data_IF_912641483411
#
_entry.id   IF_912641483411
#
_cell.length_a   1.000
_cell.length_b   1.000
_cell.length_c   1.000
_cell.angle_alpha   90.00
_cell.angle_beta   90.00
_cell.angle_gamma   90.00
#
_symmetry.space_group_name_H-M   'P 1'
#
loop_
_entity.id
_entity.type
_entity.pdbx_description
1 polymer ?
#
# COMPACT_ATOMS: atom_id res chain seq x y z
N UNK A 1 13.07 72.30 32.80
CA UNK A 1 12.74 71.10 32.85
C UNK A 1 12.25 70.32 31.45
N UNK A 2 12.86 69.65 30.99
CA UNK A 2 12.96 69.06 29.73
C UNK A 2 12.09 68.07 29.67
N UNK A 3 10.67 68.09 28.89
CA UNK A 3 10.13 66.67 29.02
C UNK A 3 10.69 65.81 28.09
N UNK A 4 10.91 64.37 28.20
CA UNK A 4 11.28 63.77 27.29
C UNK A 4 10.38 62.38 27.58
N UNK A 5 9.91 62.69 26.06
CA UNK A 5 8.56 61.71 25.53
C UNK A 5 9.34 60.59 24.72
N UNK A 6 8.81 59.40 25.57
CA UNK A 6 9.33 58.06 24.97
C UNK A 6 8.28 57.64 23.85
N UNK A 7 9.02 57.54 22.94
CA UNK A 7 8.05 56.41 21.86
C UNK A 7 8.29 55.01 21.81
N UNK A 8 7.37 54.47 22.07
CA UNK A 8 7.00 53.02 22.17
C UNK A 8 6.70 52.93 20.61
N UNK A 9 7.54 52.36 19.98
CA UNK A 9 7.11 51.24 18.91
C UNK A 9 6.58 49.91 18.80
N UNK A 10 5.60 50.13 18.83
CA UNK A 10 4.69 49.03 18.74
C UNK A 10 5.01 47.86 17.89
N UNK A 11 5.94 46.99 17.41
CA UNK A 11 6.32 46.50 16.36
C UNK A 11 5.49 45.10 16.29
N UNK A 12 3.97 45.08 15.18
CA UNK A 12 3.26 44.44 14.86
C UNK A 12 3.89 43.21 14.15
N UNK A 13 3.99 42.30 14.61
CA UNK A 13 4.46 40.72 13.86
C UNK A 13 3.07 40.79 12.76
N UNK A 14 3.88 40.86 11.35
CA UNK A 14 2.88 40.39 10.32
C UNK A 14 3.11 38.70 10.47
N UNK A 15 2.52 38.13 10.68
CA UNK A 15 2.08 36.64 11.05
C UNK A 15 1.60 36.17 9.22
N UNK A 16 2.34 35.81 8.94
CA UNK A 16 2.43 35.34 7.57
C UNK A 16 0.90 34.36 7.19
N UNK A 17 0.54 34.44 6.64
CA UNK A 17 -0.84 33.21 6.45
C UNK A 17 0.17 31.83 6.04
N UNK A 18 0.32 30.75 6.85
CA UNK A 18 0.47 29.48 6.17
C UNK A 18 -0.09 29.42 4.71
N UNK A 19 0.24 29.88 4.34
CA UNK A 19 -0.61 28.97 2.75
C UNK A 19 -0.17 27.50 2.82
N UNK A 20 -1.36 26.96 2.48
CA UNK A 20 -1.83 25.23 2.84
C UNK A 20 -1.16 25.10 1.50
N UNK A 21 0.06 23.89 1.40
CA UNK A 21 0.62 23.44 0.28
C UNK A 21 -0.44 22.61 -0.07
N UNK A 22 0.27 22.55 -1.51
CA UNK A 22 -0.47 20.94 -2.58
C UNK A 22 0.18 20.30 -2.82
N UNK A 23 -0.22 18.92 -2.21
CA UNK A 23 0.92 17.80 -2.08
C UNK A 23 0.67 16.38 -3.07
N UNK A 24 0.97 16.33 -3.82
CA UNK A 24 1.08 14.96 -4.35
C UNK A 24 1.23 13.40 -4.50
N UNK A 25 0.44 12.70 -4.07
CA UNK A 25 0.75 11.52 -3.53
C UNK A 25 0.47 10.71 -5.09
N UNK A 26 1.60 9.45 -5.72
CA UNK A 26 1.19 8.32 -6.04
C UNK A 26 1.34 7.21 -5.26
N UNK A 27 0.31 6.42 -4.77
CA UNK A 27 0.42 5.14 -4.21
C UNK A 27 -0.19 3.36 -5.27
N UNK A 28 1.17 2.66 -4.42
CA UNK A 28 0.27 1.25 -4.53
C UNK A 28 -1.18 0.73 -4.18
N UNK A 29 -1.79 0.02 -4.89
CA UNK A 29 -3.50 -0.19 -4.53
C UNK A 29 -3.22 -1.45 -3.14
N UNK A 30 -1.93 -1.76 -2.66
CA UNK A 30 -1.62 -2.68 -1.21
C UNK A 30 -1.63 -1.52 0.21
N UNK A 31 -1.23 -0.62 -0.65
CA UNK A 31 -1.28 0.67 0.64
C UNK A 31 -2.80 1.66 0.94
N UNK A 32 -3.77 1.43 -0.23
CA UNK A 32 -4.94 2.44 -0.85
C UNK A 32 -5.80 2.58 0.79
N UNK A 33 -5.68 1.74 1.29
CA UNK A 33 -6.81 0.83 2.57
C UNK A 33 -5.51 2.38 4.05
N UNK A 34 -4.73 2.02 3.73
CA UNK A 34 -3.71 2.85 4.90
C UNK A 34 -4.02 4.51 4.38
N UNK A 35 -3.83 4.52 3.21
CA UNK A 35 -3.16 5.74 2.35
C UNK A 35 -4.85 6.96 2.62
N UNK A 36 -6.13 6.31 2.58
CA UNK A 36 -6.65 6.49 2.40
C UNK A 36 -7.37 6.73 4.07
N UNK A 37 -7.18 6.75 4.99
CA UNK A 37 -7.65 7.20 6.36
C UNK A 37 -6.52 7.72 6.79
N UNK A 38 -5.09 7.51 6.34
CA UNK A 38 -3.94 8.76 6.76
C UNK A 38 -4.08 10.03 6.13
N UNK A 39 -4.48 10.31 5.10
CA UNK A 39 -4.30 11.31 4.38
C UNK A 39 -5.01 12.47 4.46
N UNK A 40 -6.52 12.20 5.02
CA UNK A 40 -7.19 13.21 5.71
C UNK A 40 -6.70 13.84 6.96
N UNK A 41 -6.20 12.95 7.77
CA UNK A 41 -5.59 13.09 8.82
C UNK A 41 -4.33 14.02 9.12
N UNK A 42 -3.73 13.85 8.38
CA UNK A 42 -2.40 14.34 7.79
C UNK A 42 -3.35 16.09 7.39
N UNK A 43 -4.11 16.11 5.89
CA UNK A 43 -4.69 17.21 6.12
C UNK A 43 -5.34 18.13 7.40
N UNK A 44 -6.18 17.72 8.37
CA UNK A 44 -6.03 18.10 9.34
C UNK A 44 -5.40 18.97 10.45
N UNK A 45 -4.29 18.01 10.70
CA UNK A 45 -3.00 18.41 11.54
C UNK A 45 -2.20 19.41 10.71
N UNK A 46 -1.94 19.48 9.63
CA UNK A 46 -0.63 20.34 8.70
C UNK A 46 -1.60 21.43 7.95
N UNK A 47 -2.95 21.32 7.76
CA UNK A 47 -3.06 22.48 6.97
C UNK A 47 -3.13 22.17 5.51
N UNK A 48 -2.44 21.34 4.96
CA UNK A 48 -1.61 21.24 3.41
C UNK A 48 -3.01 20.42 2.97
N UNK A 49 -3.00 20.51 1.91
CA UNK A 49 -4.08 19.25 0.82
C UNK A 49 -3.31 18.53 0.17
N UNK A 50 -3.82 16.90 0.19
CA UNK A 50 -3.05 15.63 -0.86
C UNK A 50 -4.24 15.49 -2.14
N UNK A 51 -3.47 15.58 -3.08
CA UNK A 51 -3.91 14.58 -3.79
C UNK A 51 -3.31 13.02 -3.93
N UNK A 52 -4.12 12.24 -3.94
CA UNK A 52 -3.67 10.89 -4.10
C UNK A 52 -4.25 10.21 -5.26
N UNK A 53 -3.41 10.00 -5.92
CA UNK A 53 -3.60 8.33 -7.15
C UNK A 53 -3.11 7.77 -6.78
N UNK A 54 -3.47 6.09 -7.32
CA UNK A 54 -3.38 4.81 -7.10
C UNK A 54 -3.15 4.43 -8.74
N UNK A 55 -2.08 2.80 -8.51
CA UNK A 55 -1.54 2.02 -9.72
C UNK A 55 -0.98 0.83 -8.87
N UNK A 56 -0.15 -0.12 -10.13
CA UNK A 56 -0.05 -1.26 -9.30
C UNK A 56 1.43 -0.57 -9.63
N UNK A 57 1.59 -1.98 -9.03
CA UNK A 57 3.48 -1.42 -9.18
C UNK A 57 3.92 -1.49 -10.00
N UNK A 58 3.74 -2.45 -11.32
CA UNK A 58 4.35 -1.51 -12.68
C UNK A 58 3.94 -0.57 -13.75
N UNK A 59 2.55 -0.36 -13.38
CA UNK A 59 2.47 1.02 -14.03
C UNK A 59 2.73 2.38 -12.88
N UNK A 60 3.62 2.23 -11.61
CA UNK A 60 3.68 3.21 -10.95
C UNK A 60 5.14 3.25 -11.17
N UNK A 61 5.97 2.08 -11.42
CA UNK A 61 7.81 2.34 -12.15
C UNK A 61 7.73 2.85 -13.14
N UNK A 62 7.17 2.66 -14.59
CA UNK A 62 6.67 2.95 -15.75
C UNK A 62 6.10 4.68 -15.62
N UNK A 63 5.46 4.89 -14.81
CA UNK A 63 5.13 6.33 -15.04
C UNK A 63 5.91 7.21 -14.23
N UNK A 64 6.71 6.73 -13.09
CA UNK A 64 8.07 7.68 -12.58
C UNK A 64 9.29 7.21 -13.47
N UNK A 65 9.82 6.26 -13.93
CA UNK A 65 10.94 6.16 -14.86
C UNK A 65 10.76 6.80 -15.94
N UNK A 66 9.48 6.70 -16.71
CA UNK A 66 9.00 8.05 -17.87
C UNK A 66 9.22 9.88 -17.33
N UNK A 67 9.30 9.82 -16.17
CA UNK A 67 9.50 11.15 -15.71
C UNK A 67 8.04 12.11 -14.94
N UNK A 68 6.72 10.91 -14.87
CA UNK A 68 5.54 11.55 -14.07
C UNK A 68 6.60 11.63 -12.61
N UNK A 69 5.59 13.20 -12.08
CA UNK A 69 6.29 13.72 -10.92
C UNK A 69 4.86 13.35 -9.83
N UNK A 70 5.73 13.17 -9.01
CA UNK A 70 4.23 13.50 -7.59
C UNK A 70 5.66 14.08 -6.77
N UNK A 71 5.19 14.36 -5.61
CA UNK A 71 5.91 14.94 -4.40
C UNK A 71 6.08 13.47 -3.36
N UNK A 72 5.55 12.78 -3.19
CA UNK A 72 5.56 11.59 -2.64
C UNK A 72 5.19 10.21 -3.27
N UNK A 73 5.88 9.38 -3.60
CA UNK A 73 5.29 7.91 -3.41
C UNK A 73 5.63 7.10 -2.17
N UNK A 74 4.77 6.09 -2.57
CA UNK A 74 4.52 5.24 -1.93
C UNK A 74 4.07 3.47 -2.51
N UNK A 75 5.61 2.64 -2.50
CA UNK A 75 5.45 2.05 -3.48
C UNK A 75 5.91 0.15 -2.96
N UNK A 76 5.92 -0.42 -3.73
CA UNK A 76 6.83 -1.86 -2.84
C UNK A 76 7.96 -1.88 -3.54
N UNK A 77 8.68 -2.96 -2.34
CA UNK A 77 10.54 -3.21 -2.71
C UNK A 77 10.25 -3.75 -3.90
N UNK A 78 9.97 -4.47 -4.58
CA UNK A 78 10.18 -4.88 -6.06
C UNK A 78 10.50 -3.89 -7.00
N UNK A 79 9.83 -2.73 -6.67
CA UNK A 79 9.98 -1.57 -7.93
C UNK A 79 11.30 -0.48 -7.98
N UNK A 80 12.25 -0.48 -6.76
CA UNK A 80 12.52 0.39 -5.91
C UNK A 80 13.89 0.05 -6.44
N UNK A 81 14.55 -1.03 -6.94
CA UNK A 81 15.66 -0.89 -7.37
C UNK A 81 15.67 -0.30 -8.73
N UNK A 82 15.10 -0.37 -9.99
CA UNK A 82 14.25 -0.05 -11.40
C UNK A 82 14.29 1.80 -11.18
N UNK A 83 13.92 2.43 -9.80
CA UNK A 83 13.27 3.97 -9.55
C UNK A 83 14.77 4.42 -8.94
N UNK A 84 15.55 3.57 -8.12
CA UNK A 84 17.01 3.81 -7.85
C UNK A 84 18.08 4.32 -9.33
N UNK A 85 17.95 3.18 -9.87
CA UNK A 85 18.71 3.32 -10.83
C UNK A 85 18.32 4.71 -12.40
N UNK A 86 16.84 5.12 -12.57
CA UNK A 86 16.50 5.66 -13.04
C UNK A 86 16.37 6.91 -12.36
N UNK A 87 17.02 7.50 -11.26
CA UNK A 87 17.60 8.65 -10.12
C UNK A 87 16.13 9.02 -9.79
N UNK A 88 15.08 8.25 -9.50
CA UNK A 88 13.59 8.83 -8.95
C UNK A 88 13.01 9.40 -7.45
N UNK A 89 14.30 8.68 -6.85
CA UNK A 89 14.03 8.81 -5.39
C UNK A 89 15.24 9.92 -4.92
N UNK A 90 14.94 10.60 -4.18
CA UNK A 90 15.39 11.99 -3.68
C UNK A 90 16.24 11.06 -2.32
N UNK A 91 17.24 11.63 -2.49
CA UNK A 91 17.99 11.06 -1.56
C UNK A 91 17.97 11.10 -0.41
N UNK A 92 18.29 9.83 0.50
CA UNK A 92 18.12 9.87 1.87
C UNK A 92 16.50 10.08 2.26
N UNK A 93 15.72 9.77 1.53
CA UNK A 93 14.20 10.31 1.50
C UNK A 93 13.13 8.60 1.97
N UNK A 94 13.96 7.59 0.93
CA UNK A 94 13.81 6.29 1.39
C UNK A 94 13.10 5.73 2.64
N UNK A 95 12.51 5.25 3.23
CA UNK A 95 11.91 4.29 4.11
C UNK A 95 10.86 3.18 4.35
N UNK A 96 11.22 2.11 4.56
CA UNK A 96 9.87 1.18 4.95
C UNK A 96 8.76 2.03 5.70
N UNK A 97 7.70 1.89 5.13
CA UNK A 97 6.66 2.42 5.33
C UNK A 97 5.78 1.15 6.19
N UNK A 98 5.45 0.20 5.87
CA UNK A 98 4.81 -1.02 6.01
C UNK A 98 4.65 -2.41 5.24
N UNK A 99 4.38 -3.42 6.00
CA UNK A 99 4.65 -4.49 5.30
C UNK A 99 2.74 -5.43 5.29
N UNK A 100 2.65 -5.80 4.45
CA UNK A 100 1.49 -6.68 4.14
C UNK A 100 1.66 -7.91 3.48
N UNK A 101 0.87 -8.69 4.91
CA UNK A 101 1.09 -10.54 3.90
C UNK A 101 -0.24 -10.75 3.47
N UNK A 102 0.05 -11.87 3.04
CA UNK A 102 -0.49 -12.33 1.70
C UNK A 102 -1.71 -13.44 2.73
N UNK A 103 -3.35 -13.41 2.71
CA UNK A 103 -3.88 -13.74 2.88
C UNK A 103 -4.93 -14.69 1.57
N UNK A 104 -5.59 -15.68 2.35
CA UNK A 104 -6.98 -16.29 1.83
C UNK A 104 -8.14 -15.61 2.19
N UNK A 105 -8.87 -14.82 1.10
CA UNK A 105 -10.13 -14.65 1.22
C UNK A 105 -10.77 -15.64 0.89
N UNK A 106 -12.66 -15.37 1.61
CA UNK A 106 -13.29 -16.41 1.06
C UNK A 106 -14.54 -15.31 1.09
N UNK A 107 -16.10 -15.64 1.20
CA UNK A 107 -16.97 -14.84 1.30
C UNK A 107 -17.21 -14.75 3.00
N UNK A 108 -18.28 -13.67 2.98
CA UNK A 108 -18.05 -13.37 4.79
C UNK A 108 -19.35 -14.60 4.90
N UNK A 109 -19.28 -15.24 6.16
CA UNK A 109 -19.67 -16.09 6.74
C UNK A 109 -19.05 -17.57 6.39
N UNK A 110 -18.39 -17.46 5.40
CA UNK A 110 -17.64 -18.77 5.54
C UNK A 110 -16.01 -18.96 6.38
N UNK A 111 -16.22 -20.23 6.55
CA UNK A 111 -15.06 -20.67 8.23
C UNK A 111 -13.48 -20.07 7.78
N UNK A 112 -12.74 -20.37 8.71
CA UNK A 112 -11.66 -19.98 8.59
C UNK A 112 -10.94 -21.50 7.90
N UNK A 113 -9.64 -20.95 7.54
CA UNK A 113 -9.10 -22.31 6.67
C UNK A 113 -7.78 -22.35 7.82
N UNK A 114 -7.28 -23.28 7.92
CA UNK A 114 -5.86 -24.00 8.44
C UNK A 114 -4.86 -23.73 7.03
N UNK A 115 -3.77 -22.82 6.87
CA UNK A 115 -2.96 -22.67 6.45
C UNK A 115 -1.54 -22.49 6.73
N UNK A 116 -1.38 -23.39 7.31
CA UNK A 116 -0.29 -23.28 8.90
C UNK A 116 1.23 -24.06 7.76
N UNK A 117 0.44 -25.08 7.39
CA UNK A 117 1.80 -25.27 6.10
C UNK A 117 1.44 -25.65 4.66
N UNK A 118 2.49 -26.06 3.49
CA UNK A 118 1.92 -25.83 2.02
C UNK A 118 0.87 -27.53 2.08
N UNK A 119 0.90 -28.14 3.08
CA UNK A 119 -0.18 -29.22 2.52
C UNK A 119 -1.78 -29.26 2.75
N UNK A 120 -1.64 -28.35 3.95
CA UNK A 120 -2.58 -27.62 4.84
C UNK A 120 -3.49 -26.22 3.51
N UNK A 121 -2.39 -25.79 2.88
CA UNK A 121 -2.64 -24.64 2.14
C UNK A 121 -3.06 -25.56 0.56
N UNK A 122 -2.34 -26.42 -0.02
CA UNK A 122 -3.42 -27.56 -0.69
C UNK A 122 -4.04 -28.13 -0.55
N UNK A 123 -4.68 -28.59 0.33
CA UNK A 123 -5.78 -28.73 1.00
C UNK A 123 -6.92 -27.83 0.68
N UNK A 124 -6.47 -27.24 1.37
CA UNK A 124 -7.14 -25.67 1.19
C UNK A 124 -8.11 -25.48 -0.80
N UNK A 125 -6.77 -25.17 -1.72
CA UNK A 125 -6.83 -25.34 -2.83
C UNK A 125 -7.59 -26.16 -3.57
N UNK A 126 -7.36 -27.64 -3.13
CA UNK A 126 -7.93 -28.91 -3.83
C UNK A 126 -9.63 -28.76 -3.01
N UNK A 127 -9.98 -28.11 -1.91
CA UNK A 127 -11.10 -28.26 -1.71
C UNK A 127 -12.00 -26.68 -2.64
N UNK A 128 -11.35 -26.00 -3.04
CA UNK A 128 -11.91 -25.11 -4.13
C UNK A 128 -11.96 -25.20 -5.31
N UNK A 129 -13.41 -25.12 -5.62
CA UNK A 129 -13.35 -25.50 -7.54
C UNK A 129 -12.46 -24.51 -8.48
N UNK A 130 -12.83 -22.97 -7.78
CA UNK A 130 -11.75 -21.87 -8.24
C UNK A 130 -11.65 -20.67 -7.31
N UNK A 131 -9.91 -20.33 -7.68
CA UNK A 131 -9.30 -19.92 -6.75
C UNK A 131 -9.03 -18.52 -7.68
N UNK A 132 -9.40 -17.18 -7.05
CA UNK A 132 -8.95 -15.78 -7.59
C UNK A 132 -7.33 -15.79 -7.29
N UNK A 133 -6.83 -15.40 -8.35
CA UNK A 133 -5.39 -14.50 -8.49
C UNK A 133 -5.45 -13.68 -8.92
N UNK A 134 -4.55 -12.52 -8.78
CA UNK A 134 -4.04 -11.01 -9.83
C UNK A 134 -4.05 -11.75 -10.98
N UNK A 135 -3.75 -11.02 -12.35
CA UNK A 135 -3.36 -11.90 -13.47
C UNK A 135 -1.83 -10.91 -13.60
N UNK A 136 -0.72 -11.36 -13.76
CA UNK A 136 0.61 -10.41 -13.95
C UNK A 136 0.43 -9.66 -15.07
N UNK A 137 -0.23 -9.70 -15.77
CA UNK A 137 -0.66 -8.55 -16.59
C UNK A 137 -1.47 -7.29 -16.60
N UNK A 138 -1.73 -7.31 -15.34
CA UNK A 138 -2.20 -5.98 -14.44
C UNK A 138 -0.99 -5.09 -13.47
N UNK A 139 0.18 -6.00 -13.92
CA UNK A 139 1.62 -5.29 -13.24
C UNK A 139 1.90 -5.71 -11.74
N UNK A 140 1.01 -6.92 -11.26
CA UNK A 140 1.39 -7.52 -10.29
C UNK A 140 1.84 -8.95 -10.43
N UNK A 141 3.14 -9.39 -9.36
CA UNK A 141 3.41 -10.81 -9.29
C UNK A 141 2.66 -11.73 -8.57
N UNK A 142 2.03 -11.09 -7.81
CA UNK A 142 1.43 -11.86 -6.74
C UNK A 142 1.07 -13.13 -6.75
N UNK A 143 0.08 -12.91 -7.98
CA UNK A 143 -0.79 -14.48 -8.65
C UNK A 143 0.54 -15.27 -9.28
N UNK A 144 1.34 -15.06 -9.86
CA UNK A 144 2.18 -15.84 -10.44
C UNK A 144 3.12 -16.41 -9.18
N UNK A 145 3.61 -15.33 -7.88
CA UNK A 145 4.71 -16.25 -7.22
C UNK A 145 3.26 -17.35 -6.24
N UNK A 146 2.40 -17.30 -6.10
CA UNK A 146 1.76 -17.78 -5.79
C UNK A 146 1.48 -19.30 -6.29
N UNK A 147 1.62 -19.18 -7.77
CA UNK A 147 1.65 -20.37 -8.32
C UNK A 147 2.98 -21.02 -8.47
N UNK A 148 3.93 -20.60 -8.54
CA UNK A 148 5.22 -20.40 -8.78
C UNK A 148 5.96 -21.77 -7.57
N UNK A 149 5.35 -20.78 -5.88
CA UNK A 149 5.81 -21.69 -4.81
C UNK A 149 5.08 -22.90 -4.55
N UNK A 150 3.67 -22.77 -5.60
CA UNK A 150 2.44 -24.61 -5.32
C UNK A 150 2.89 -25.30 -6.06
N UNK A 151 3.83 -24.87 -7.36
CA UNK A 151 4.50 -26.19 -8.06
C UNK A 151 6.08 -26.49 -7.59
N UNK A 152 7.08 -25.45 -6.34
CA UNK A 152 7.92 -26.33 -5.54
C UNK A 152 7.23 -26.77 -4.79
N UNK A 153 5.97 -26.34 -3.84
CA UNK A 153 5.08 -27.56 -2.95
C UNK A 153 4.63 -28.45 -3.35
N UNK A 154 4.65 -29.26 -4.85
CA UNK A 154 3.93 -30.22 -5.70
C UNK A 154 2.46 -29.93 -5.67
N UNK A 155 2.21 -28.95 -6.11
CA UNK A 155 0.29 -28.83 -5.78
C UNK A 155 0.08 -28.15 -7.43
N UNK A 156 1.07 -27.58 -8.35
CA UNK A 156 0.88 -26.45 -9.01
C UNK A 156 -0.20 -27.01 -10.36
N UNK A 157 -0.19 -27.90 -10.57
CA UNK A 157 -0.99 -28.26 -11.88
C UNK A 157 -2.30 -28.41 -11.37
N UNK A 158 -2.69 -28.47 -10.11
CA UNK A 158 -4.08 -28.08 -9.49
C UNK A 158 -4.12 -27.06 -8.95
N UNK A 159 -3.24 -26.10 -8.98
CA UNK A 159 -3.40 -24.88 -8.68
C UNK A 159 -4.11 -23.99 -9.86
N UNK A 160 -3.29 -24.53 -11.07
CA UNK A 160 -3.14 -23.73 -12.53
C UNK A 160 -4.73 -23.84 -12.84
N UNK A 161 -5.22 -25.50 -12.74
CA UNK A 161 -6.27 -26.03 -13.42
C UNK A 161 -7.44 -25.14 -12.24
N UNK A 162 -7.56 -24.51 -11.41
CA UNK A 162 -8.44 -23.76 -10.40
C UNK A 162 -8.17 -22.17 -10.72
N UNK A 163 -7.12 -21.67 -11.36
CA UNK A 163 -6.98 -20.87 -11.31
C UNK A 163 -7.73 -19.51 -12.18
N UNK A 164 -8.63 -18.34 -11.61
CA UNK A 164 -9.17 -17.77 -12.06
C UNK A 164 -8.29 -16.32 -11.99
N UNK A 165 -7.72 -15.78 -13.42
CA UNK A 165 -6.74 -14.93 -13.41
C UNK A 165 -8.20 -13.34 -13.84
N UNK A 166 -7.61 -12.52 -12.27
CA UNK A 166 -8.35 -11.28 -12.39
C UNK A 166 -7.24 -10.32 -12.78
N UNK A 167 -7.81 -9.02 -13.61
CA UNK A 167 -7.15 -7.81 -14.31
C UNK A 167 -7.50 -7.00 -13.69
N UNK A 168 -6.74 -6.80 -12.37
CA UNK A 168 -6.66 -5.37 -11.32
C UNK A 168 -5.85 -5.59 -10.58
N UNK A 169 -5.91 -4.46 -9.47
CA UNK A 169 -5.79 -4.77 -7.93
C UNK A 169 -5.78 -6.08 -6.91
N UNK A 170 -5.27 -6.12 -6.09
CA UNK A 170 -5.76 -7.44 -5.47
C UNK A 170 -7.39 -7.06 -4.53
N UNK A 171 -7.34 -5.78 -4.16
CA UNK A 171 -9.05 -5.89 -4.48
C UNK A 171 -9.99 -6.58 -5.33
N UNK A 172 -9.78 -6.58 -6.51
CA UNK A 172 -10.93 -6.78 -7.50
C UNK A 172 -10.42 -8.28 -7.27
N UNK A 173 -9.88 -9.22 -6.81
CA UNK A 173 -9.60 -10.78 -6.64
C UNK A 173 -10.39 -10.55 -5.15
N UNK A 174 -10.70 -9.83 -4.24
CA UNK A 174 -11.14 -9.93 -2.99
C UNK A 174 -12.72 -9.78 -3.30
N UNK A 175 -12.91 -8.87 -4.15
CA UNK A 175 -14.68 -8.71 -4.80
C UNK A 175 -15.16 -9.27 -5.60
N UNK A 176 -14.25 -10.36 -6.42
CA UNK A 176 -14.60 -11.49 -7.19
C UNK A 176 -14.99 -12.49 -6.21
N UNK A 177 -14.72 -12.75 -5.07
CA UNK A 177 -15.07 -13.74 -4.05
C UNK A 177 -16.20 -13.70 -4.01
N UNK A 178 -16.33 -11.87 -3.43
CA UNK A 178 -17.67 -11.46 -2.72
C UNK A 178 -19.03 -11.72 -3.29
N UNK A 179 -18.42 -11.50 -4.69
CA UNK A 179 -19.97 -11.54 -5.85
C UNK A 179 -20.33 -13.29 -6.15
N UNK A 180 -19.47 -14.00 -5.45
CA UNK A 180 -19.13 -15.62 -5.65
C UNK A 180 -18.73 -15.70 -7.43
N UNK A 181 -17.70 -15.10 -7.68
CA UNK A 181 -17.22 -15.72 -9.24
C UNK A 181 -15.82 -16.64 -8.76
N UNK A 182 -15.29 -16.63 -7.54
CA UNK A 182 -14.24 -17.54 -7.27
C UNK A 182 -15.12 -18.07 -5.69
N UNK A 183 -14.80 -19.33 -5.79
CA UNK A 183 -15.00 -19.94 -4.30
C UNK A 183 -13.64 -19.75 -3.26
N UNK A 184 -12.76 -18.79 -3.42
CA UNK A 184 -11.47 -18.25 -2.50
C UNK A 184 -11.11 -17.67 -3.50
N UNK A 185 -9.88 -16.60 -2.49
CA UNK A 185 -8.90 -15.95 -3.41
C UNK A 185 -7.34 -15.92 -2.96
N UNK A 186 -6.51 -15.49 -3.85
CA UNK A 186 -5.04 -14.79 -2.50
C UNK A 186 -4.59 -13.82 -3.04
N UNK A 187 -4.70 -12.43 -1.89
CA UNK A 187 -4.43 -11.44 -2.31
C UNK A 187 -3.94 -10.53 -0.76
N UNK A 188 -3.40 -9.70 -0.62
CA UNK A 188 -2.85 -9.10 0.63
C UNK A 188 -4.22 -8.96 1.51
N UNK A 189 -3.59 -8.87 3.07
CA UNK A 189 -4.54 -8.80 3.93
C UNK A 189 -5.15 -7.11 3.57
N UNK A 190 -4.47 -6.36 3.50
CA UNK A 190 -4.59 -5.35 3.31
C UNK A 190 -5.73 -4.72 2.02
N UNK A 191 -5.86 -5.60 1.14
CA UNK A 191 -7.08 -5.36 -0.11
C UNK A 191 -8.01 -6.41 0.16
N UNK A 192 -8.17 -7.31 0.89
CA UNK A 192 -9.20 -7.97 1.73
C UNK A 192 -10.38 -7.37 2.64
N UNK A 193 -9.74 -6.82 3.70
CA UNK A 193 -10.45 -6.31 4.78
C UNK A 193 -11.26 -4.76 4.33
N UNK A 194 -10.82 -3.77 3.25
CA UNK A 194 -11.63 -3.40 3.17
C UNK A 194 -12.97 -4.07 2.39
N UNK A 195 -12.81 -5.36 1.92
CA UNK A 195 -13.77 -5.59 0.73
C UNK A 195 -15.14 -5.71 1.67
N UNK A 196 -16.23 -5.47 1.19
CA UNK A 196 -17.66 -5.77 1.97
C UNK A 196 -17.93 -7.18 0.98
N UNK A 197 -18.54 -8.25 2.06
CA UNK A 197 -18.80 -9.40 1.48
C UNK A 197 -17.67 -10.45 1.34
N UNK A 198 -16.96 -10.03 1.41
CA UNK A 198 -15.14 -10.89 1.96
C UNK A 198 -14.78 -10.79 3.45
N UNK A 199 -14.33 -12.08 3.67
CA UNK A 199 -13.12 -12.03 4.43
C UNK A 199 -11.93 -12.94 4.86
N UNK A 200 -10.98 -12.37 5.37
CA UNK A 200 -10.07 -13.14 5.70
C UNK A 200 -10.35 -14.13 6.29
N UNK A 201 -9.74 -15.78 5.41
CA UNK A 201 -10.14 -17.14 5.73
C UNK A 201 -8.86 -17.61 6.95
N UNK A 202 -7.52 -16.95 6.13
CA UNK A 202 -6.11 -16.95 6.87
C UNK A 202 -4.95 -16.26 6.57
N UNK A 203 -4.22 -16.10 7.12
CA UNK A 203 -2.96 -15.54 6.42
C UNK A 203 -1.66 -16.82 6.27
N UNK A 204 -1.24 -16.35 5.25
CA UNK A 204 -0.45 -17.86 4.61
C UNK A 204 0.59 -17.03 4.88
N UNK A 205 1.70 -18.69 5.43
CA UNK A 205 2.67 -18.26 5.91
C UNK A 205 3.61 -17.70 5.20
N UNK A 206 4.67 -16.40 6.05
CA UNK A 206 5.32 -16.07 4.93
C UNK A 206 7.10 -16.87 4.24
N UNK A 207 7.15 -18.09 4.95
CA UNK A 207 7.78 -18.89 4.26
C UNK A 207 7.09 -19.38 3.06
N UNK A 208 6.30 -19.50 2.79
CA UNK A 208 5.50 -19.80 1.28
C UNK A 208 4.97 -18.56 0.98
N UNK A 209 4.30 -17.55 1.61
CA UNK A 209 4.39 -16.21 0.71
C UNK A 209 5.47 -15.29 1.69
N UNK A 210 6.33 -14.79 1.35
CA UNK A 210 6.84 -13.69 1.69
C UNK A 210 5.91 -12.77 1.85
N UNK A 211 5.87 -11.26 2.66
CA UNK A 211 5.11 -10.29 2.91
C UNK A 211 5.33 -9.00 2.11
N UNK A 212 4.60 -8.15 1.28
CA UNK A 212 5.03 -7.33 0.78
C UNK A 212 5.40 -6.22 1.09
N UNK A 213 6.59 -5.67 1.25
CA UNK A 213 6.97 -4.37 2.67
C UNK A 213 7.28 -3.47 0.70
N UNK A 214 6.45 -2.53 1.72
CA UNK A 214 6.59 -1.17 1.20
C UNK A 214 7.06 -0.02 1.42
N UNK A 215 7.63 1.07 0.64
CA UNK A 215 8.71 2.08 1.15
C UNK A 215 8.25 3.55 0.99
N UNK A 216 7.74 4.25 1.77
CA UNK A 216 7.78 5.56 1.31
C UNK A 216 9.11 7.05 0.57
N UNK A 217 8.72 7.39 -0.07
CA UNK A 217 9.96 8.56 -0.11
C UNK A 217 9.23 9.10 -1.15
N UNK A 218 10.18 10.30 -1.15
CA UNK A 218 10.16 11.77 -1.80
C UNK A 218 10.38 11.64 -3.12
N UNK A 219 9.90 12.13 -4.40
CA UNK A 219 10.22 11.93 -5.72
C UNK A 219 10.80 12.64 -6.06
N UNK A 220 12.16 12.48 -6.97
CA UNK A 220 13.14 13.50 -7.72
C UNK A 220 12.61 14.43 -7.99
N UNK A 221 12.56 15.76 -8.22
CA UNK A 221 11.86 16.60 -8.57
C UNK A 221 10.83 17.08 -7.96
N UNK A 222 10.45 16.38 -6.92
CA UNK A 222 8.93 17.18 -6.30
C UNK A 222 9.00 19.09 -6.27
N UNK A 223 7.70 19.01 -6.47
CA UNK A 223 7.52 20.35 -6.34
C UNK A 223 7.49 21.04 -4.92
N UNK A 224 6.96 20.47 -3.91
CA UNK A 224 7.12 21.21 -2.67
C UNK A 224 7.27 20.12 -1.37
N UNK A 225 9.14 19.93 -1.68
CA UNK A 225 10.04 18.99 -0.95
C UNK A 225 9.84 19.21 0.31
N UNK A 226 9.97 20.18 0.80
CA UNK A 226 9.53 20.49 2.08
C UNK A 226 8.44 19.87 2.85
N UNK A 227 7.20 20.20 1.89
CA UNK A 227 5.91 19.72 2.54
C UNK A 227 6.01 17.77 2.56
N UNK A 228 6.62 17.51 1.50
CA UNK A 228 7.00 16.15 0.80
C UNK A 228 7.55 15.26 2.37
N UNK A 229 8.55 16.43 2.83
CA UNK A 229 9.35 15.92 4.36
C UNK A 229 8.74 15.88 5.26
N UNK A 230 7.52 16.47 5.46
CA UNK A 230 6.54 16.79 6.75
C UNK A 230 5.55 15.56 6.47
N UNK A 231 4.73 15.33 5.28
CA UNK A 231 4.16 13.84 5.18
C UNK A 231 4.89 12.46 5.80
N UNK A 232 6.12 12.71 4.75
CA UNK A 232 6.82 11.31 5.23
C UNK A 232 7.04 11.25 6.59
N UNK A 233 7.42 12.49 7.28
CA UNK A 233 7.60 12.13 8.84
C UNK A 233 6.51 11.64 9.58
N UNK A 234 5.13 12.38 9.09
CA UNK A 234 3.97 11.67 9.71
C UNK A 234 3.51 10.46 9.35
N UNK A 235 3.40 9.98 8.50
CA UNK A 235 3.63 8.42 7.91
C UNK A 235 4.49 7.42 9.06
N UNK A 236 5.64 7.62 9.39
CA UNK A 236 6.21 7.30 10.25
C UNK A 236 5.83 7.66 11.87
N UNK A 237 4.77 8.31 12.06
CA UNK A 237 4.28 8.63 13.45
C UNK A 237 3.39 7.71 13.97
N UNK A 238 3.35 8.01 15.57
CA UNK A 238 2.77 6.75 16.18
C UNK A 238 1.11 6.67 15.99
N UNK A 239 0.65 7.63 15.52
CA UNK A 239 -0.87 7.91 14.78
C UNK A 239 -0.56 6.91 13.56
N UNK A 240 0.71 6.85 12.85
CA UNK A 240 0.25 6.18 11.39
C UNK A 240 0.48 4.85 11.95
N UNK A 241 1.31 4.71 12.95
CA UNK A 241 1.28 2.74 13.14
C UNK A 241 -0.25 2.33 13.25
N UNK A 242 -0.67 2.97 14.43
CA UNK A 242 -2.02 2.69 14.54
C UNK A 242 -3.02 1.90 13.79
N UNK A 243 -3.23 3.31 12.59
CA UNK A 243 -3.82 3.10 11.54
C UNK A 243 -3.40 1.99 10.65
N UNK A 244 -1.60 1.79 10.34
CA UNK A 244 -1.08 1.12 9.26
C UNK A 244 -1.79 -0.60 9.80
N UNK A 245 -1.77 -1.03 11.53
CA UNK A 245 -2.29 -2.11 11.89
C UNK A 245 -3.70 -2.53 12.05
N UNK A 246 -4.37 -1.11 12.44
CA UNK A 246 -5.78 -1.76 12.06
C UNK A 246 -6.30 -2.23 10.36
N UNK A 247 -5.13 -1.69 9.83
CA UNK A 247 -5.86 -1.79 8.58
C UNK A 247 -5.25 -3.39 7.73
N UNK A 248 -4.64 -4.23 9.07
CA UNK A 248 -4.01 -5.81 9.00
C UNK A 248 -2.73 -5.51 8.36
N UNK A 249 -1.92 -4.38 8.21
CA UNK A 249 -0.59 -4.25 7.79
C UNK A 249 0.48 -4.35 9.33
N UNK A 250 1.82 -4.53 9.03
CA UNK A 250 2.74 -4.41 10.39
C UNK A 250 3.67 -3.06 9.92
N UNK A 251 3.55 -2.28 10.94
CA UNK A 251 4.75 -1.23 10.52
C UNK A 251 6.24 -1.45 10.89
N UNK A 252 6.66 -0.57 10.19
CA UNK A 252 8.62 -1.36 10.28
C UNK A 252 8.48 -0.95 11.93
N UNK A 253 9.47 -2.18 11.84
CA UNK A 253 10.14 -2.39 13.24
C UNK A 253 11.22 -1.13 13.69
#
# INVERSE_FOLDING_TARGET
>A
MKSATLLVVLALGVATPLSAAEITVLSTGGARAVMTSLVPEYERISGDKVTISFATPGQMRDKLVQGETADVAVGIAAIIPDLEKAGRIAQGTRAEFAASYVGVVVRAGAPKLDLATPEAIKRAVLAAKTVALSDPSAGTQLGATFIANSEKAGFGAEMRSRAKMINGPGSDVAAAVAKGEADMGVTLISEILPVQGASLAGEVPADFMPPTVMHAFQVSGAKNPETAKKLLAFLHSAEARKVIEAKGMKPPK
#
